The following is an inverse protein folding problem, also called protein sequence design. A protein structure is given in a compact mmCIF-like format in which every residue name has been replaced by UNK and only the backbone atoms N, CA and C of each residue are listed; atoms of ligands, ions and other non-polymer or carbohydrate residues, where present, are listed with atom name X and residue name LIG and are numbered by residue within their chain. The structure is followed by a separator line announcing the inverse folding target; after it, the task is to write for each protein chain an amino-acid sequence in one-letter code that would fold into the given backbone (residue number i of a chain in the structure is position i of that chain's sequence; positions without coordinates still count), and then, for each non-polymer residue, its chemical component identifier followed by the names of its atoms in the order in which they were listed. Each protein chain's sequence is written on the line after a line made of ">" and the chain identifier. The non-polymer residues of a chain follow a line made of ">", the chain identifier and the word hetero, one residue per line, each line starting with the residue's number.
data_IF_979110537855
#
_entry.id   IF_979110537855
#
_cell.length_a   1.000
_cell.length_b   1.000
_cell.length_c   1.000
_cell.angle_alpha   90.00
_cell.angle_beta   90.00
_cell.angle_gamma   90.00
#
_symmetry.space_group_name_H-M   'P 1'
#
loop_
_entity.id
_entity.type
_entity.pdbx_description
1 polymer ?
#
# COMPACT_ATOMS: atom_id res chain seq x y z
N UNK A 1 -11.88 5.62 10.83
CA UNK A 1 -10.81 4.67 10.79
C UNK A 1 -10.57 3.99 9.65
N UNK A 2 -11.64 2.96 9.93
CA UNK A 2 -12.01 1.44 8.54
C UNK A 2 -12.06 2.72 7.01
N UNK A 3 -12.75 3.75 6.78
CA UNK A 3 -13.28 4.48 5.67
C UNK A 3 -11.84 5.45 5.41
N UNK A 4 -11.30 5.28 6.12
CA UNK A 4 -9.78 6.58 5.48
C UNK A 4 -9.16 5.71 5.08
N UNK A 5 -8.77 4.85 5.68
CA UNK A 5 -7.85 3.88 4.59
C UNK A 5 -8.30 3.71 3.31
N UNK A 6 -9.40 3.20 3.42
CA UNK A 6 -10.25 3.25 1.79
C UNK A 6 -9.76 4.30 0.78
N UNK A 7 -9.89 5.46 1.64
CA UNK A 7 -10.15 6.96 0.95
C UNK A 7 -8.45 7.13 0.64
N UNK A 8 -7.26 6.84 1.73
CA UNK A 8 -6.28 6.70 1.08
C UNK A 8 -5.86 5.96 -0.24
N UNK A 9 -6.15 4.73 -0.46
CA UNK A 9 -6.54 3.69 -1.62
C UNK A 9 -6.52 4.57 -2.57
N UNK A 10 -8.13 4.84 -2.36
CA UNK A 10 -8.81 5.93 -3.63
C UNK A 10 -7.84 7.00 -4.25
N UNK A 11 -7.47 7.32 -3.16
CA UNK A 11 -6.53 8.32 -3.32
C UNK A 11 -5.63 8.53 -4.49
N UNK A 12 -4.71 7.50 -4.30
CA UNK A 12 -3.78 6.63 -4.49
C UNK A 12 -3.96 6.52 -6.08
N UNK A 13 -4.84 5.99 -6.41
CA UNK A 13 -5.53 5.57 -7.97
C UNK A 13 -6.18 6.44 -8.43
N UNK A 14 -6.32 7.91 -8.00
CA UNK A 14 -7.12 8.67 -8.57
C UNK A 14 -8.50 8.30 -8.12
N UNK A 15 -9.29 8.28 -7.58
CA UNK A 15 -10.81 7.49 -7.56
C UNK A 15 -11.09 8.31 -6.47
N UNK A 16 -10.64 9.15 -5.88
CA UNK A 16 -11.00 9.85 -4.61
C UNK A 16 -12.50 10.61 -4.83
N UNK A 17 -13.55 10.36 -3.83
CA UNK A 17 -14.58 11.26 -4.29
C UNK A 17 -14.02 12.64 -3.49
N UNK A 18 -14.55 13.92 -4.56
CA UNK A 18 -14.31 15.24 -4.46
C UNK A 18 -14.94 15.37 -3.28
N UNK A 19 -15.83 14.65 -2.11
CA UNK A 19 -16.00 14.98 -1.34
C UNK A 19 -15.10 14.82 -0.25
N UNK A 20 -14.11 14.18 0.25
CA UNK A 20 -13.28 14.03 0.59
C UNK A 20 -11.54 14.40 0.42
N UNK A 21 -11.11 15.34 1.79
CA UNK A 21 -10.00 16.10 1.49
C UNK A 21 -8.84 15.28 2.27
N UNK A 22 -8.05 15.12 1.41
CA UNK A 22 -6.83 14.13 1.21
C UNK A 22 -5.96 15.26 2.71
N UNK A 23 -6.22 16.14 2.62
CA UNK A 23 -4.75 17.00 3.59
C UNK A 23 -6.09 16.77 5.16
N UNK A 24 -7.34 16.63 5.08
CA UNK A 24 -7.22 16.69 6.63
C UNK A 24 -7.57 15.06 7.00
N UNK A 25 -7.29 13.84 5.62
CA UNK A 25 -6.99 12.79 6.21
C UNK A 25 -5.58 12.62 7.07
N UNK A 26 -4.76 13.09 5.87
CA UNK A 26 -3.18 12.93 6.49
C UNK A 26 -3.00 14.10 7.47
N UNK A 27 -3.60 14.70 8.39
CA UNK A 27 -3.42 15.15 9.75
C UNK A 27 -3.03 14.33 10.84
N UNK A 28 -4.03 13.04 10.88
CA UNK A 28 -3.45 11.60 11.54
C UNK A 28 -1.84 11.24 11.00
N UNK A 29 -1.32 11.35 11.90
CA UNK A 29 0.24 10.40 12.06
C UNK A 29 -0.19 9.05 11.69
N UNK A 30 -0.92 8.14 11.77
CA UNK A 30 -0.89 6.75 11.27
C UNK A 30 -1.32 6.67 9.95
N UNK A 31 -2.76 7.72 9.49
CA UNK A 31 -2.69 7.97 8.02
C UNK A 31 -1.91 8.62 6.85
N UNK A 32 -1.10 9.23 7.46
CA UNK A 32 0.08 9.93 6.98
C UNK A 32 1.43 9.00 6.47
N UNK A 33 1.67 8.16 7.36
CA UNK A 33 3.14 7.45 7.49
C UNK A 33 2.05 5.86 6.77
N UNK A 34 1.37 5.73 6.58
CA UNK A 34 0.32 4.52 5.83
C UNK A 34 0.37 4.80 4.27
N UNK A 35 0.53 6.48 4.17
CA UNK A 35 -0.41 7.04 2.68
C UNK A 35 1.33 6.97 2.41
N UNK A 36 2.42 7.54 3.15
CA UNK A 36 3.94 7.23 2.70
C UNK A 36 4.29 6.04 2.14
N UNK A 37 3.94 5.03 2.85
CA UNK A 37 4.37 3.57 2.40
C UNK A 37 3.76 3.10 1.29
N UNK A 38 1.90 3.21 1.55
CA UNK A 38 1.87 2.89 0.06
C UNK A 38 1.90 3.90 -1.46
N UNK A 39 2.12 4.84 -1.05
CA UNK A 39 2.71 5.95 -2.35
C UNK A 39 4.31 5.32 -2.94
N UNK A 40 4.96 4.58 -1.89
CA UNK A 40 6.35 4.26 -2.20
C UNK A 40 5.91 2.75 -2.82
N UNK A 41 5.05 1.83 -2.43
CA UNK A 41 4.58 0.85 -2.58
C UNK A 41 4.00 1.14 -4.11
N UNK A 42 2.72 1.71 -4.52
CA UNK A 42 2.70 1.59 -5.96
C UNK A 42 3.92 2.55 -6.91
N UNK A 43 4.46 3.42 -6.39
CA UNK A 43 5.68 3.74 -7.17
C UNK A 43 6.51 2.49 -8.16
N UNK A 44 6.95 1.72 -7.22
CA UNK A 44 7.50 0.79 -7.74
C UNK A 44 7.36 -0.15 -8.14
N UNK A 45 5.36 -0.20 -8.20
CA UNK A 45 4.63 -1.45 -8.98
C UNK A 45 4.62 -0.45 -10.01
N UNK A 46 4.08 0.55 -10.44
CA UNK A 46 3.87 1.64 -11.49
C UNK A 46 4.99 1.43 -12.53
N UNK A 47 6.61 1.64 -11.80
CA UNK A 47 7.98 1.62 -12.41
C UNK A 47 7.99 0.39 -12.89
N UNK A 48 7.67 -1.18 -12.68
CA UNK A 48 7.76 -2.63 -12.48
C UNK A 48 7.81 -2.40 -14.42
N UNK A 49 9.32 -3.57 -14.52
CA UNK A 49 9.26 -3.65 -16.63
C UNK A 49 7.93 -4.27 -16.99
N UNK A 50 7.42 -3.47 -17.67
CA UNK A 50 5.64 -4.81 -18.14
C UNK A 50 6.08 -5.56 -19.16
N UNK A 51 5.74 -6.61 -18.71
CA UNK A 51 5.63 -7.49 -19.70
C UNK A 51 4.57 -7.53 -20.43
N UNK A 52 5.09 -7.54 -21.75
CA UNK A 52 4.00 -7.64 -22.98
C UNK A 52 3.61 -8.97 -23.39
N UNK A 53 2.37 -9.33 -22.89
CA UNK A 53 1.52 -10.45 -23.18
C UNK A 53 1.84 -11.05 -24.47
N UNK A 54 1.99 -12.52 -24.41
CA UNK A 54 2.40 -13.12 -26.03
C UNK A 54 1.63 -13.14 -26.88
N UNK A 55 1.78 -13.04 -28.01
CA UNK A 55 0.86 -12.69 -29.41
C UNK A 55 -0.21 -13.48 -29.93
N UNK A 56 -0.32 -14.97 -28.82
CA UNK A 56 -1.51 -15.77 -29.00
C UNK A 56 -2.85 -15.17 -28.08
N UNK A 57 -2.74 -14.49 -26.95
CA UNK A 57 -3.45 -13.82 -26.31
C UNK A 57 -3.76 -12.70 -26.84
N UNK A 58 -3.19 -11.77 -27.72
CA UNK A 58 -3.32 -10.34 -28.37
C UNK A 58 -4.42 -11.36 -29.29
N UNK A 59 -3.88 -11.62 -29.97
CA UNK A 59 -4.64 -12.47 -31.38
C UNK A 59 -5.93 -13.04 -30.41
N UNK A 60 -6.06 -14.04 -29.74
CA UNK A 60 -7.72 -14.23 -28.86
C UNK A 60 -8.57 -13.34 -28.71
N UNK A 61 -7.92 -12.12 -28.09
CA UNK A 61 -8.69 -11.06 -27.65
C UNK A 61 -9.17 -10.41 -28.61
N UNK A 62 -8.61 -9.96 -30.18
CA UNK A 62 -9.07 -9.35 -30.82
C UNK A 62 -10.02 -10.39 -31.97
N UNK A 63 -10.16 -11.77 -31.86
CA UNK A 63 -10.82 -12.48 -32.60
C UNK A 63 -12.13 -12.95 -31.47
N UNK A 64 -12.02 -12.55 -30.12
CA UNK A 64 -13.26 -12.66 -29.30
C UNK A 64 -14.20 -11.10 -29.27
N UNK A 65 -12.84 -10.00 -29.62
CA UNK A 65 -13.41 -8.58 -29.80
C UNK A 65 -14.36 -8.45 -30.88
N UNK A 66 -14.06 -9.10 -32.28
CA UNK A 66 -14.51 -9.09 -33.07
C UNK A 66 -15.81 -10.41 -33.38
N UNK A 67 -15.92 -11.01 -32.89
CA UNK A 67 -16.67 -11.67 -32.33
C UNK A 67 -18.09 -11.63 -31.95
N UNK A 68 -17.83 -10.25 -31.03
CA UNK A 68 -19.50 -9.77 -30.23
C UNK A 68 -19.12 -10.49 -29.14
N UNK A 69 -18.51 -11.20 -29.25
CA UNK A 69 -18.79 -12.48 -27.56
C UNK A 69 -17.84 -11.70 -26.41
N UNK A 70 -18.39 -11.44 -25.60
CA UNK A 70 -18.25 -11.02 -24.09
C UNK A 70 -17.63 -12.42 -23.13
N UNK A 71 -17.44 -13.51 -23.96
CA UNK A 71 -16.66 -14.07 -23.14
C UNK A 71 -15.07 -13.52 -22.68
N UNK A 72 -15.43 -13.30 -21.38
CA UNK A 72 -14.47 -13.26 -20.17
C UNK A 72 -13.44 -13.88 -20.81
N UNK A 73 -12.57 -13.54 -21.18
CA UNK A 73 -10.83 -14.53 -20.84
C UNK A 73 -10.75 -15.20 -19.84
N UNK A 74 -11.30 -16.01 -19.70
CA UNK A 74 -11.06 -17.37 -18.16
C UNK A 74 -9.78 -18.12 -19.07
N UNK A 75 -9.34 -17.59 -20.35
CA UNK A 75 -7.67 -18.20 -20.05
C UNK A 75 -7.04 -18.88 -19.01
N UNK A 76 -7.84 -20.39 -18.34
CA UNK A 76 -7.38 -21.33 -17.54
C UNK A 76 -5.35 -21.47 -17.31
N UNK A 77 -5.61 -20.62 -16.53
CA UNK A 77 -4.07 -20.06 -16.09
C UNK A 77 -3.41 -21.33 -15.91
N UNK A 78 -3.18 -22.21 -16.99
CA UNK A 78 -2.05 -23.08 -16.75
C UNK A 78 -0.84 -22.16 -16.68
N UNK A 79 0.40 -22.73 -15.80
CA UNK A 79 1.86 -22.44 -15.38
C UNK A 79 1.80 -21.42 -14.69
N UNK A 80 1.05 -21.27 -13.85
CA UNK A 80 1.61 -20.02 -12.91
C UNK A 80 1.49 -20.74 -11.54
N UNK A 81 2.75 -21.01 -11.02
CA UNK A 81 3.27 -21.52 -10.18
C UNK A 81 2.64 -21.12 -8.78
N UNK A 82 1.67 -21.34 -8.04
CA UNK A 82 1.48 -20.34 -6.96
C UNK A 82 2.38 -19.97 -5.99
N UNK A 83 2.31 -18.88 -6.33
CA UNK A 83 3.48 -18.02 -5.58
C UNK A 83 2.56 -17.82 -3.74
N UNK A 84 3.13 -18.64 -3.46
CA UNK A 84 2.96 -18.46 -1.79
C UNK A 84 3.35 -17.42 -1.38
N UNK A 85 2.31 -16.48 -1.24
CA UNK A 85 2.52 -15.48 0.03
C UNK A 85 3.33 -15.53 1.54
N UNK A 86 4.48 -16.26 1.18
CA UNK A 86 4.88 -16.19 2.53
C UNK A 86 5.19 -15.01 3.41
N UNK A 87 3.89 -14.61 4.24
CA UNK A 87 3.64 -13.59 4.54
C UNK A 87 4.77 -14.49 6.16
N UNK A 88 5.96 -14.44 6.08
CA UNK A 88 6.68 -14.57 7.21
C UNK A 88 6.32 -13.83 8.07
N UNK A 89 5.40 -13.21 8.67
CA UNK A 89 5.23 -12.76 10.24
C UNK A 89 6.21 -13.45 10.70
N UNK A 90 7.60 -12.70 10.85
CA UNK A 90 8.65 -13.42 12.00
C UNK A 90 7.82 -12.45 13.07
N UNK A 91 7.82 -13.32 13.71
CA UNK A 91 7.20 -13.42 15.40
C UNK A 91 8.34 -12.42 15.82
N UNK A 92 8.58 -11.33 15.70
CA UNK A 92 9.51 -10.39 16.79
C UNK A 92 8.80 -10.29 17.84
N UNK A 93 8.59 -11.05 18.87
CA UNK A 93 8.70 -10.97 20.18
C UNK A 93 9.33 -9.29 20.34
N UNK A 94 8.29 -8.62 20.78
CA UNK A 94 8.92 -7.08 21.16
C UNK A 94 8.69 -7.83 22.67
N UNK A 95 10.20 -7.85 23.03
CA UNK A 95 10.45 -8.21 24.10
C UNK A 95 10.07 -6.86 25.06
N UNK A 96 9.64 -6.89 26.14
CA UNK A 96 9.05 -5.93 27.23
C UNK A 96 10.90 -5.30 27.28
N UNK A 97 11.11 -4.58 27.25
CA UNK A 97 12.40 -3.40 27.77
C UNK A 97 11.93 -2.56 28.44
N UNK A 98 11.50 -2.32 29.60
CA UNK A 98 11.57 -1.51 31.09
C UNK A 98 13.09 -0.79 30.57
N UNK A 99 12.74 0.51 30.08
CA UNK A 99 14.02 1.26 30.10
C UNK A 99 13.72 2.45 30.72
N UNK A 100 13.61 1.74 31.99
CA UNK A 100 13.69 2.92 33.29
C UNK A 100 14.65 2.95 33.65
N UNK A 101 15.79 3.46 33.00
CA UNK A 101 16.99 4.16 33.45
C UNK A 101 18.24 4.79 32.98
N UNK A 102 18.00 6.12 33.01
CA UNK A 102 19.32 6.77 32.78
C UNK A 102 20.54 7.23 31.88
N UNK A 103 20.16 8.73 31.28
CA UNK A 103 20.90 9.18 30.58
C UNK A 103 20.50 10.73 31.13
N UNK A 104 20.27 11.47 32.09
CA UNK A 104 21.23 11.97 32.53
C UNK A 104 22.10 13.08 31.60
N UNK A 105 21.71 14.33 32.66
CA UNK A 105 22.28 15.56 32.03
C UNK A 105 21.91 16.53 30.89
N UNK A 106 21.10 17.38 30.95
CA UNK A 106 21.26 18.80 30.10
C UNK A 106 20.21 19.47 30.21
N UNK A 107 20.46 20.01 31.36
CA UNK A 107 19.70 21.78 31.54
C UNK A 107 18.28 22.56 31.13
N UNK A 108 17.50 22.36 32.39
CA UNK A 108 16.26 23.01 32.39
C UNK A 108 15.73 23.06 34.14
N UNK A 109 16.51 24.02 34.78
CA UNK A 109 15.33 24.32 36.11
C UNK A 109 15.84 25.78 36.11
N UNK A 110 14.84 26.39 35.84
CA UNK A 110 14.05 27.71 35.85
C UNK A 110 14.00 27.33 37.39
N UNK A 111 14.73 28.82 38.23
CA UNK A 111 13.85 29.82 38.22
C UNK A 111 12.30 29.31 38.50
N UNK A 112 12.05 30.07 39.69
CA UNK A 112 11.06 30.55 40.50
C UNK A 112 10.94 30.07 42.32
N UNK A 113 11.14 31.17 42.56
CA UNK A 113 10.98 31.66 44.15
C UNK A 113 11.55 32.65 45.06
N UNK A 114 10.90 33.89 44.53
CA UNK A 114 10.67 34.96 45.53
C UNK A 114 9.32 35.18 45.84
#
# INVERSE_FOLDING_TARGET
>A
MKNDKRDILLHLYGELPQSTDLRSLLKDEELRDEHAALSEAKFRLDHRAKERPSQDVLDHIIAAAAAGTDEHLTLKRRDRKPIARTHSLKKILIPALSLAAAILFGVGMGWIGG
#
